data_IF_287532035025
#
_entry.id   IF_287532035025
#
_cell.length_a   1.000
_cell.length_b   1.000
_cell.length_c   1.000
_cell.angle_alpha   90.00
_cell.angle_beta   90.00
_cell.angle_gamma   90.00
#
_symmetry.space_group_name_H-M   'P 1'
#
loop_
_entity.id
_entity.type
_entity.pdbx_description
1 polymer ?
#
# COMPACT_ATOMS: atom_id res chain seq x y z
N UNK A 1 -23.86 -13.85 -1.48
CA UNK A 1 -21.95 -14.56 -1.08
C UNK A 1 -22.36 -14.24 0.56
N UNK A 2 -21.51 -15.22 0.64
CA UNK A 2 -21.52 -15.57 2.83
C UNK A 2 -19.95 -14.97 2.38
N UNK A 3 -19.22 -14.31 3.25
CA UNK A 3 -18.27 -13.88 3.59
C UNK A 3 -17.35 -14.73 4.79
N UNK A 4 -18.00 -15.59 5.50
CA UNK A 4 -17.93 -16.34 6.73
C UNK A 4 -18.39 -17.38 6.68
N UNK A 5 -18.27 -18.45 7.68
CA UNK A 5 -18.81 -19.75 8.25
C UNK A 5 -18.97 -20.01 9.42
N UNK A 6 -19.79 -20.38 10.10
CA UNK A 6 -20.04 -20.43 11.50
C UNK A 6 -19.58 -22.10 11.99
N UNK A 7 -18.35 -22.13 13.18
CA UNK A 7 -17.73 -23.39 13.30
C UNK A 7 -17.61 -23.26 15.18
N UNK A 8 -18.66 -23.61 15.97
CA UNK A 8 -18.04 -24.45 17.26
C UNK A 8 -17.69 -22.89 18.26
N UNK A 9 -18.01 -22.21 17.94
CA UNK A 9 -17.42 -21.07 18.67
C UNK A 9 -16.93 -19.43 17.70
N UNK A 10 -16.69 -19.38 16.95
CA UNK A 10 -16.33 -18.72 15.76
C UNK A 10 -16.52 -18.58 14.12
N UNK A 11 -15.78 -17.85 13.72
CA UNK A 11 -15.98 -18.00 11.77
C UNK A 11 -14.87 -18.76 11.84
N UNK A 12 -15.38 -19.22 10.40
CA UNK A 12 -13.76 -19.48 9.65
C UNK A 12 -13.99 -18.13 8.24
N UNK A 13 -13.27 -17.85 8.23
CA UNK A 13 -12.83 -17.00 6.84
C UNK A 13 -12.96 -17.71 5.46
N UNK A 14 -14.13 -16.81 4.34
CA UNK A 14 -13.89 -17.53 2.50
C UNK A 14 -13.05 -16.97 2.08
N UNK A 15 -12.63 -17.64 0.98
CA UNK A 15 -11.76 -17.38 0.08
C UNK A 15 -11.95 -15.69 -0.64
N UNK A 16 -13.20 -15.62 -0.18
CA UNK A 16 -14.01 -14.31 -0.70
C UNK A 16 -13.91 -13.00 0.32
N UNK A 17 -13.34 -13.26 1.44
CA UNK A 17 -13.34 -12.45 2.27
C UNK A 17 -11.83 -11.94 2.49
N UNK A 18 -11.12 -13.01 2.46
CA UNK A 18 -9.60 -12.84 2.23
C UNK A 18 -9.15 -11.76 1.57
N UNK A 19 -9.96 -12.05 -0.10
CA UNK A 19 -9.53 -11.39 -1.20
C UNK A 19 -9.97 -10.25 -0.63
N UNK A 20 -11.09 -9.89 -0.47
CA UNK A 20 -11.55 -8.38 0.00
C UNK A 20 -10.81 -7.51 0.95
N UNK A 21 -10.48 -8.16 1.89
CA UNK A 21 -9.52 -7.54 3.51
C UNK A 21 -8.26 -7.33 2.59
N UNK A 22 -7.58 -8.20 1.83
CA UNK A 22 -5.96 -7.80 0.97
C UNK A 22 -6.69 -6.89 0.33
N UNK A 23 -7.37 -6.79 -0.82
CA UNK A 23 -7.91 -5.29 -1.27
C UNK A 23 -7.90 -4.17 -0.65
N UNK A 24 -8.47 -4.29 0.53
CA UNK A 24 -8.15 -3.26 1.40
C UNK A 24 -6.98 -2.68 1.63
N UNK A 25 -6.26 -3.69 2.34
CA UNK A 25 -4.87 -3.86 2.54
C UNK A 25 -4.05 -2.99 2.10
N UNK A 26 -4.45 -3.33 0.60
CA UNK A 26 -3.52 -2.47 -0.36
C UNK A 26 -4.15 -0.99 -0.64
N UNK A 27 -5.34 -0.57 -0.47
CA UNK A 27 -5.68 0.91 -0.41
C UNK A 27 -4.77 1.47 0.81
N UNK A 28 -5.23 0.75 1.67
CA UNK A 28 -4.31 1.44 3.01
C UNK A 28 -2.83 1.59 2.89
N UNK A 29 -1.95 0.88 2.22
CA UNK A 29 -0.89 0.93 1.89
C UNK A 29 -0.52 2.18 0.81
N UNK A 30 -0.70 2.07 -0.10
CA UNK A 30 -1.37 2.85 -0.96
C UNK A 30 -1.65 4.33 -0.38
N UNK A 31 -2.51 4.61 0.39
CA UNK A 31 -3.02 5.97 1.10
C UNK A 31 -1.42 6.45 2.21
N UNK A 32 -1.37 5.56 2.84
CA UNK A 32 -0.24 5.72 3.83
C UNK A 32 1.42 6.43 2.72
N UNK A 33 1.49 5.43 1.60
CA UNK A 33 2.69 6.21 0.92
C UNK A 33 1.88 7.63 0.21
N UNK A 34 1.07 7.37 -0.42
CA UNK A 34 0.47 9.19 -0.41
C UNK A 34 0.45 10.03 0.37
N UNK A 35 0.31 9.80 1.79
CA UNK A 35 0.46 10.44 2.62
C UNK A 35 1.95 10.98 3.25
N UNK A 36 2.71 10.40 3.38
CA UNK A 36 4.35 10.15 3.13
C UNK A 36 4.70 10.60 2.22
N UNK A 37 4.76 10.15 1.33
CA UNK A 37 5.39 11.30 -0.09
C UNK A 37 4.92 12.85 -0.28
N UNK A 38 3.25 12.87 -0.18
CA UNK A 38 3.27 14.54 -0.30
C UNK A 38 3.87 16.15 0.07
N UNK A 39 3.98 15.80 1.20
CA UNK A 39 4.77 16.75 1.89
C UNK A 39 6.35 16.61 1.62
N UNK A 40 6.82 15.61 1.37
CA UNK A 40 8.12 15.34 1.02
C UNK A 40 8.04 16.24 -0.75
N UNK A 41 7.42 16.15 -0.93
CA UNK A 41 7.44 16.43 -3.27
C UNK A 41 7.92 18.37 -3.43
N UNK A 42 7.89 18.81 -1.80
CA UNK A 42 8.34 19.92 -1.77
C UNK A 42 9.32 20.42 -0.67
N UNK A 43 10.28 19.42 -0.36
CA UNK A 43 10.72 19.56 0.25
C UNK A 43 12.57 19.64 0.23
N UNK A 44 12.82 20.82 0.57
CA UNK A 44 14.55 21.49 0.70
C UNK A 44 15.55 20.72 0.19
N UNK A 45 15.18 19.32 1.43
CA UNK A 45 16.33 18.37 1.32
C UNK A 45 16.02 17.32 -0.66
N UNK A 46 16.99 17.68 -1.18
CA UNK A 46 16.69 16.74 -2.32
C UNK A 46 16.81 15.07 -2.01
N UNK A 47 17.09 14.72 -1.13
CA UNK A 47 16.74 12.94 -1.16
C UNK A 47 15.42 12.80 -0.96
N UNK A 48 15.01 13.97 0.05
CA UNK A 48 13.36 13.61 0.47
C UNK A 48 12.94 13.59 -0.54
N UNK A 49 13.00 15.14 -1.68
CA UNK A 49 12.17 14.66 -2.24
C UNK A 49 12.42 14.42 -3.50
N UNK A 50 13.19 13.57 -4.14
CA UNK A 50 13.45 12.33 -5.03
C UNK A 50 12.69 11.17 -4.50
N UNK A 51 13.19 10.64 -3.05
CA UNK A 51 12.73 9.59 -2.85
C UNK A 51 10.76 9.29 -2.87
N UNK A 52 10.57 11.17 -2.27
CA UNK A 52 8.97 11.14 -2.61
C UNK A 52 8.68 11.22 -3.94
N UNK A 53 9.20 11.81 -4.92
CA UNK A 53 8.54 11.65 -6.34
C UNK A 53 9.03 10.06 -6.59
N UNK A 54 9.75 9.38 -6.56
CA UNK A 54 9.79 7.84 -6.79
C UNK A 54 8.62 6.98 -6.31
N UNK A 55 8.36 7.14 -5.01
CA UNK A 55 7.16 6.72 -4.66
C UNK A 55 5.90 7.29 -5.11
N UNK A 56 5.01 8.24 -5.61
CA UNK A 56 4.44 8.25 -6.05
C UNK A 56 4.58 7.80 -7.52
N UNK A 57 5.55 7.73 -8.52
CA UNK A 57 5.93 7.54 -9.52
C UNK A 57 5.58 6.08 -9.74
N UNK A 58 5.89 5.18 -8.72
CA UNK A 58 5.35 3.92 -8.44
C UNK A 58 3.82 3.90 -8.27
N UNK A 59 2.84 4.03 -8.23
CA UNK A 59 1.33 4.37 -7.93
C UNK A 59 1.07 4.95 -9.32
N UNK A 60 1.63 6.01 -9.94
CA UNK A 60 1.12 6.25 -11.61
C UNK A 60 1.42 5.33 -12.40
N UNK A 61 2.55 4.09 -12.45
CA UNK A 61 2.75 3.17 -13.50
C UNK A 61 2.12 1.83 -13.10
N UNK A 62 0.76 1.83 -12.06
CA UNK A 62 0.84 0.43 -11.30
C UNK A 62 -0.78 0.43 -12.61
N UNK A 63 -0.36 -0.36 -13.71
CA UNK A 63 -1.89 -0.77 -14.69
C UNK A 63 -2.47 -1.45 -13.70
N UNK A 64 -4.01 -1.68 -14.31
CA UNK A 64 -4.70 -2.36 -13.62
C UNK A 64 -5.18 -3.65 -13.93
N UNK A 65 -4.45 -3.68 -15.48
CA UNK A 65 -4.55 -4.85 -16.64
C UNK A 65 -3.78 -6.39 -16.36
N UNK A 66 -2.62 -5.92 -15.73
CA UNK A 66 -1.30 -7.04 -15.46
C UNK A 66 -0.29 -6.88 -14.20
N UNK A 67 -1.16 -6.41 -12.83
CA UNK A 67 -0.41 -6.14 -11.99
C UNK A 67 -0.47 -7.01 -10.85
N UNK A 68 0.97 -7.84 -10.21
CA UNK A 68 1.25 -8.66 -9.32
C UNK A 68 1.39 -7.58 -8.16
N UNK A 69 0.12 -8.25 -7.27
CA UNK A 69 -0.40 -7.66 -6.31
C UNK A 69 0.62 -7.66 -4.84
N UNK A 70 1.04 -8.70 -5.09
CA UNK A 70 2.17 -9.11 -3.89
C UNK A 70 3.57 -8.34 -4.28
N UNK A 71 3.83 -8.27 -5.04
CA UNK A 71 4.85 -7.00 -5.69
C UNK A 71 4.83 -5.39 -5.34
N UNK A 72 3.28 -5.28 -5.91
CA UNK A 72 3.06 -4.29 -5.67
C UNK A 72 3.08 -3.47 -3.82
N UNK A 73 2.62 -4.45 -3.32
CA UNK A 73 2.97 -4.45 -2.04
C UNK A 73 4.04 -4.15 -1.35
N UNK A 74 4.70 -5.18 -1.56
CA UNK A 74 6.22 -4.91 -0.79
C UNK A 74 7.43 -3.86 -1.79
N UNK A 75 7.13 -3.25 -2.97
CA UNK A 75 7.68 -2.17 -3.29
C UNK A 75 6.58 -1.04 -2.51
N UNK A 76 5.24 -1.00 -2.47
CA UNK A 76 4.88 0.56 -1.52
C UNK A 76 5.53 0.08 0.16
N UNK A 77 5.72 -1.07 0.44
CA UNK A 77 6.23 -0.98 1.81
C UNK A 77 7.72 -0.64 1.89
N UNK A 78 8.43 -0.87 1.00
CA UNK A 78 9.53 -0.33 0.95
C UNK A 78 10.03 0.82 0.34
N UNK A 79 9.08 1.59 -0.19
CA UNK A 79 8.72 3.07 -0.39
C UNK A 79 8.62 3.96 1.12
N UNK A 80 7.47 3.30 1.79
CA UNK A 80 6.93 3.83 3.13
C UNK A 80 8.27 3.85 4.26
N UNK A 81 8.98 2.93 4.24
CA UNK A 81 10.07 2.83 5.26
C UNK A 81 11.12 3.77 4.67
N UNK A 82 11.35 3.64 3.62
CA UNK A 82 12.61 5.14 3.21
C UNK A 82 11.64 6.16 3.41
N UNK A 83 10.49 6.49 3.31
CA UNK A 83 9.69 8.23 3.37
C UNK A 83 9.92 8.16 4.89
N UNK A 84 9.39 7.23 5.88
CA UNK A 84 9.64 7.11 7.00
C UNK A 84 11.42 8.06 7.45
N UNK A 85 12.19 7.63 7.04
CA UNK A 85 13.63 8.36 7.34
C UNK A 85 13.62 9.40 7.48
N UNK A 86 12.79 10.49 6.73
CA UNK A 86 12.93 11.68 6.57
C UNK A 86 11.42 12.47 7.35
N UNK A 87 10.95 11.68 8.20
CA UNK A 87 10.04 12.61 9.10
C UNK A 87 10.52 12.48 11.05
N UNK A 88 11.39 13.11 10.71
CA UNK A 88 12.16 13.68 11.83
C UNK A 88 11.97 14.97 12.01
#
# INVERSE_FOLDING_TARGET
MNFVYGHGGGVIDTLAWEGFREGMDDIRYATLLQQLAHPLVRAADFKARYAAKKALQLLADMNTDSFDLTAARLEMISHIVALQAFSK
#
